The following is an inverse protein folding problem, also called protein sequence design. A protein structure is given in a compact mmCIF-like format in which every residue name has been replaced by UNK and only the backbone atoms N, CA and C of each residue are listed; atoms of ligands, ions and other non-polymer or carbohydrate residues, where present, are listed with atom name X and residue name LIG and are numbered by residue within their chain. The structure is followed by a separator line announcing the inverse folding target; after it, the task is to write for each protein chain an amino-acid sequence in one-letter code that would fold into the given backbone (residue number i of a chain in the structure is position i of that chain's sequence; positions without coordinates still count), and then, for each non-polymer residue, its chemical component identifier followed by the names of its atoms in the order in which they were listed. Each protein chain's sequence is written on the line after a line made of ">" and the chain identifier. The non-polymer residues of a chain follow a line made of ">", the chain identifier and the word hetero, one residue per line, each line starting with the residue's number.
data_IF_003868289143
#
_entry.id   IF_003868289143
#
_cell.length_a   1.000
_cell.length_b   1.000
_cell.length_c   1.000
_cell.angle_alpha   90.00
_cell.angle_beta   90.00
_cell.angle_gamma   90.00
#
_symmetry.space_group_name_H-M   'P 1'
#
loop_
_entity.id
_entity.type
_entity.pdbx_description
1 polymer ?
#
# COMPACT_ATOMS: atom_id res chain seq x y z
N UNK A 1 29.39 20.70 17.65
CA UNK A 1 28.90 20.43 16.27
C UNK A 1 28.34 19.24 16.74
N UNK A 2 27.41 18.54 17.14
CA UNK A 2 26.73 17.10 17.12
C UNK A 2 26.79 16.69 16.07
N UNK A 3 26.81 16.09 15.31
CA UNK A 3 26.59 14.78 14.42
C UNK A 3 25.74 13.86 15.27
N UNK A 4 24.34 14.43 15.05
CA UNK A 4 23.25 13.07 15.25
C UNK A 4 23.52 12.30 13.75
N UNK A 5 24.37 11.12 14.89
CA UNK A 5 24.34 9.50 13.88
C UNK A 5 22.71 9.53 14.00
N UNK A 6 21.75 9.67 12.46
CA UNK A 6 20.67 8.56 12.44
C UNK A 6 21.28 7.21 11.96
N UNK A 7 21.25 5.91 13.50
CA UNK A 7 21.25 5.28 12.91
C UNK A 7 20.04 4.46 11.98
N UNK A 8 19.85 4.47 10.86
CA UNK A 8 18.79 3.33 10.30
C UNK A 8 18.92 2.06 10.86
N UNK A 9 18.16 1.39 12.13
CA UNK A 9 17.65 0.27 12.12
C UNK A 9 17.51 -0.56 11.26
N UNK A 10 16.93 -2.32 11.38
CA UNK A 10 16.43 -2.56 10.26
C UNK A 10 15.62 -2.11 10.20
N UNK A 11 14.73 -1.72 8.85
CA UNK A 11 13.39 -1.34 8.19
C UNK A 11 12.93 -2.98 8.73
N UNK A 12 11.97 -2.87 9.57
CA UNK A 12 11.10 -4.19 9.54
C UNK A 12 10.59 -4.57 7.93
N UNK A 13 10.83 -5.34 7.47
CA UNK A 13 10.27 -5.41 6.17
C UNK A 13 9.51 -6.10 6.51
N UNK A 14 8.11 -6.21 6.00
CA UNK A 14 7.09 -7.36 6.08
C UNK A 14 7.28 -8.04 4.56
N UNK A 15 6.71 -9.38 4.64
CA UNK A 15 6.75 -10.05 3.71
C UNK A 15 5.68 -11.03 3.58
N UNK A 16 5.13 -11.41 2.63
CA UNK A 16 4.05 -12.33 2.53
C UNK A 16 2.47 -11.86 2.88
N UNK A 17 2.22 -10.58 3.03
CA UNK A 17 0.88 -10.14 4.07
C UNK A 17 -0.22 -10.03 3.20
N UNK A 18 -1.34 -10.35 3.63
CA UNK A 18 -2.29 -10.33 3.34
C UNK A 18 -3.45 -8.73 3.54
N UNK A 19 -3.69 -7.64 3.00
CA UNK A 19 -4.03 -7.05 3.60
C UNK A 19 -5.21 -6.78 2.63
N UNK A 20 -6.20 -6.14 3.77
CA UNK A 20 -7.95 -5.65 3.90
C UNK A 20 -7.70 -4.52 3.38
N UNK A 21 -8.57 -3.89 2.20
CA UNK A 21 -8.40 -2.43 2.37
C UNK A 21 -9.92 -1.95 2.49
N UNK A 22 -10.75 -2.70 2.83
CA UNK A 22 -12.16 -2.65 2.76
C UNK A 22 -12.94 -2.16 1.71
N UNK A 23 -13.91 -1.68 1.56
CA UNK A 23 -14.74 -0.89 0.23
C UNK A 23 -14.07 0.30 -0.48
N UNK A 24 -13.98 -0.44 -1.74
CA UNK A 24 -13.70 0.81 -2.72
C UNK A 24 -14.35 1.11 -4.35
N UNK A 25 -14.01 2.47 -4.37
CA UNK A 25 -15.05 2.40 -5.53
C UNK A 25 -14.34 2.08 -6.96
N UNK A 26 -14.48 1.53 -8.28
CA UNK A 26 -13.98 0.91 -9.25
C UNK A 26 -14.15 2.48 -10.22
N UNK A 27 -12.88 2.50 -10.56
CA UNK A 27 -13.19 4.02 -11.68
C UNK A 27 -12.35 3.33 -13.04
N UNK A 28 -12.18 4.21 -14.43
CA UNK A 28 -11.69 3.61 -15.51
C UNK A 28 -11.66 5.29 -15.87
N UNK A 29 -10.28 6.45 -15.84
CA UNK A 29 -10.54 7.22 -15.70
C UNK A 29 -11.00 8.05 -14.82
N UNK A 30 -11.80 8.94 -15.45
CA UNK A 30 -12.93 9.59 -14.31
C UNK A 30 -14.62 8.86 -14.38
N UNK A 31 -14.76 7.98 -15.39
CA UNK A 31 -16.02 7.19 -14.92
C UNK A 31 -15.98 6.35 -13.90
N UNK A 32 -16.81 6.46 -13.13
CA UNK A 32 -17.65 5.11 -11.80
C UNK A 32 -18.13 3.69 -12.61
N UNK A 33 -17.33 3.16 -12.23
CA UNK A 33 -18.01 1.92 -12.87
C UNK A 33 -18.68 0.83 -12.05
N UNK A 34 -18.60 1.08 -10.81
CA UNK A 34 -19.12 0.14 -9.77
C UNK A 34 -18.29 0.28 -7.91
N UNK A 35 -18.29 -0.70 -7.52
CA UNK A 35 -18.15 -0.36 -6.18
C UNK A 35 -17.53 -1.94 -6.00
N UNK A 36 -16.33 -2.06 -5.14
CA UNK A 36 -15.70 -3.54 -5.06
C UNK A 36 -15.47 -3.39 -3.23
N UNK A 37 -16.31 -4.65 -2.33
CA UNK A 37 -16.19 -4.58 -0.89
C UNK A 37 -14.78 -5.97 -0.83
N UNK A 38 -14.42 -5.57 0.29
CA UNK A 38 -13.11 -6.52 0.85
C UNK A 38 -11.60 -6.77 -0.03
N UNK A 39 -11.43 -6.16 -0.61
CA UNK A 39 -10.63 -6.48 -1.78
C UNK A 39 -9.25 -6.45 -0.88
N UNK A 40 -9.03 -7.52 -1.06
CA UNK A 40 -7.16 -8.60 -0.52
C UNK A 40 -6.13 -8.52 -1.56
N UNK A 41 -4.63 -7.86 -1.10
CA UNK A 41 -3.74 -7.36 -1.48
C UNK A 41 -2.75 -8.10 -1.30
N UNK A 42 -2.41 -9.29 -2.16
CA UNK A 42 -0.68 -9.95 -1.66
C UNK A 42 0.55 -8.74 -1.90
N UNK A 43 1.19 -8.58 -0.62
CA UNK A 43 2.17 -7.75 -0.67
C UNK A 43 3.29 -8.55 -0.33
N UNK A 44 4.24 -9.16 -1.29
CA UNK A 44 5.64 -9.63 -1.45
C UNK A 44 6.30 -9.13 -0.71
N UNK A 45 6.87 -7.68 -0.82
CA UNK A 45 8.10 -7.26 0.16
C UNK A 45 7.62 -5.35 0.22
N UNK A 46 7.02 -4.64 1.75
CA UNK A 46 7.30 -3.51 1.97
C UNK A 46 7.37 -3.63 3.12
N UNK A 47 8.05 -2.14 3.69
CA UNK A 47 8.78 -1.46 4.90
C UNK A 47 7.27 -1.37 5.49
N UNK A 48 7.42 -1.64 6.86
CA UNK A 48 5.78 -1.41 7.96
C UNK A 48 5.53 0.10 7.35
N UNK A 49 5.96 1.07 7.34
CA UNK A 49 5.80 2.70 6.80
C UNK A 49 4.86 2.62 4.95
N UNK A 50 5.38 1.78 4.04
CA UNK A 50 4.56 1.26 2.84
C UNK A 50 3.37 0.89 3.17
N UNK A 51 3.47 -0.34 4.40
CA UNK A 51 2.14 -0.88 3.89
C UNK A 51 0.57 0.09 5.42
N UNK A 52 1.24 0.89 5.95
CA UNK A 52 0.65 2.05 6.35
C UNK A 52 0.09 2.63 5.71
N UNK A 53 0.71 3.17 4.81
CA UNK A 53 0.52 4.25 3.37
C UNK A 53 -0.43 3.40 2.84
N UNK A 54 -0.49 1.85 2.40
CA UNK A 54 -1.36 1.26 1.53
C UNK A 54 -2.51 1.23 1.92
N UNK A 55 -2.80 1.18 3.03
CA UNK A 55 -3.29 0.91 4.03
C UNK A 55 -4.64 2.19 4.29
N UNK A 56 -3.70 3.18 4.50
CA UNK A 56 -4.49 4.55 4.62
C UNK A 56 -4.60 5.40 3.27
N UNK A 57 -4.32 4.51 2.01
CA UNK A 57 -4.71 5.83 0.60
C UNK A 57 -5.95 5.67 -0.03
N UNK A 58 -6.00 6.79 -0.31
CA UNK A 58 -7.43 6.85 -0.81
C UNK A 58 -7.57 6.70 -2.14
N UNK A 59 -6.69 6.62 -3.19
CA UNK A 59 -6.08 5.71 -4.53
C UNK A 59 -5.26 5.01 -4.85
N UNK A 60 -6.00 3.87 -5.16
CA UNK A 60 -4.56 3.24 -5.01
C UNK A 60 -4.61 3.01 -6.91
N UNK A 61 -3.17 2.75 -7.60
CA UNK A 61 -3.44 2.69 -9.31
C UNK A 61 -2.98 1.39 -9.34
N UNK A 62 -3.91 0.38 -10.10
CA UNK A 62 -3.37 -0.64 -11.13
C UNK A 62 -2.79 -1.07 -11.85
N UNK A 63 -1.48 -0.89 -12.46
CA UNK A 63 -0.80 -0.87 -13.64
C UNK A 63 -0.47 -2.34 -14.22
N UNK A 64 -0.65 -2.48 -15.34
CA UNK A 64 -0.80 -4.06 -16.26
C UNK A 64 0.70 -4.36 -16.22
N UNK A 65 1.34 -4.74 -15.72
CA UNK A 65 3.12 -5.55 -16.57
C UNK A 65 2.55 -5.67 -17.75
N UNK A 66 3.68 -5.22 -18.68
CA UNK A 66 3.67 -5.55 -19.84
C UNK A 66 4.43 -6.83 -20.15
#
# INVERSE_FOLDING_TARGET
>A
MERNRGIVGPIDKISNIRVDLGPRIIMVGIEVLGTADNILILVAEASKEGLEKLKSSNEIRLVRMP
#
